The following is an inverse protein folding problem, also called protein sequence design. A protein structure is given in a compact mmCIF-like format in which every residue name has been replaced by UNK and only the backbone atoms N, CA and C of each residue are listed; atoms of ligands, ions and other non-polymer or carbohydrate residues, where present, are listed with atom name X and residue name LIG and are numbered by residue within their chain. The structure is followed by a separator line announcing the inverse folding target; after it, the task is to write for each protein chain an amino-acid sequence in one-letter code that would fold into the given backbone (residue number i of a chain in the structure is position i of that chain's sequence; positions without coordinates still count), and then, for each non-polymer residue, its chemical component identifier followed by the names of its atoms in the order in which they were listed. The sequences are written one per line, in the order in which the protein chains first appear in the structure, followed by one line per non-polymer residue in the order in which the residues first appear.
data_IF_179419547818
#
_entry.id   IF_179419547818
#
_cell.length_a   1.000
_cell.length_b   1.000
_cell.length_c   1.000
_cell.angle_alpha   90.00
_cell.angle_beta   90.00
_cell.angle_gamma   90.00
#
_symmetry.space_group_name_H-M   'P 1'
#
loop_
_entity.id
_entity.type
_entity.pdbx_description
1 polymer ?
#
# COMPACT_ATOMS: atom_id res chain seq x y z
N UNK A 1 8.89 -18.71 6.27
CA UNK A 1 10.06 -17.30 6.09
C UNK A 1 8.77 -16.02 6.47
N UNK A 2 9.36 -15.20 6.84
CA UNK A 2 8.94 -13.68 7.40
C UNK A 2 9.13 -12.49 6.19
N UNK A 3 8.07 -11.61 5.85
CA UNK A 3 7.88 -10.53 5.12
C UNK A 3 7.35 -9.74 5.32
N UNK A 4 7.32 -8.14 4.73
CA UNK A 4 6.76 -7.41 5.79
C UNK A 4 6.27 -6.87 4.16
N UNK A 5 4.40 -6.70 4.60
CA UNK A 5 4.08 -5.19 3.28
C UNK A 5 4.02 -4.28 3.85
N UNK A 6 4.56 -3.06 3.45
CA UNK A 6 4.57 -1.44 4.35
C UNK A 6 3.59 -0.76 2.95
N UNK A 7 3.34 0.34 3.57
CA UNK A 7 2.25 1.23 3.00
C UNK A 7 2.95 2.77 3.44
N UNK A 8 2.20 3.84 2.56
CA UNK A 8 3.02 4.87 2.80
C UNK A 8 2.58 5.61 4.65
N UNK A 9 2.40 4.90 5.23
CA UNK A 9 2.09 5.42 6.45
C UNK A 9 3.24 5.89 7.35
N UNK A 10 4.70 5.14 6.93
CA UNK A 10 5.72 5.46 7.16
C UNK A 10 6.13 6.41 6.83
N UNK A 11 5.89 7.05 5.97
CA UNK A 11 6.54 8.39 4.87
C UNK A 11 5.58 9.61 5.77
N UNK A 12 4.54 9.20 6.65
CA UNK A 12 3.79 10.43 6.66
C UNK A 12 4.93 11.19 8.25
N UNK A 13 6.15 10.42 8.71
CA UNK A 13 6.96 10.92 9.59
C UNK A 13 8.00 12.01 9.49
N UNK A 14 8.41 11.89 8.50
CA UNK A 14 9.11 12.83 6.81
C UNK A 14 8.32 13.72 6.12
N UNK A 15 7.18 13.05 5.65
CA UNK A 15 6.76 13.84 4.39
C UNK A 15 5.25 14.21 5.03
N UNK A 16 4.42 15.00 4.26
CA UNK A 16 2.82 15.74 4.84
C UNK A 16 2.16 15.53 3.43
N UNK A 17 2.44 14.33 2.63
CA UNK A 17 1.61 13.96 1.32
C UNK A 17 0.10 14.15 1.78
N UNK A 18 -0.75 14.75 1.65
CA UNK A 18 -1.55 14.81 1.61
C UNK A 18 -2.51 14.11 -0.33
N UNK A 19 -2.62 13.12 -0.23
CA UNK A 19 -3.18 12.52 -1.54
C UNK A 19 -4.48 12.99 -2.32
N UNK A 20 -4.95 13.79 -1.52
CA UNK A 20 -6.44 14.34 -2.18
C UNK A 20 -6.12 15.88 -2.91
N UNK A 21 -4.78 16.64 -1.85
CA UNK A 21 -4.42 17.65 -2.68
C UNK A 21 -3.80 17.64 -3.55
N UNK A 22 -2.63 15.88 -3.86
CA UNK A 22 -2.01 15.79 -4.70
C UNK A 22 -2.64 15.36 -5.94
N UNK A 23 -4.29 14.85 -5.30
CA UNK A 23 -5.09 14.28 -6.97
C UNK A 23 -5.93 15.75 -7.79
N UNK A 24 -6.28 16.60 -6.58
CA UNK A 24 -6.25 17.88 -6.91
C UNK A 24 -5.68 18.83 -7.91
N UNK A 25 -4.32 19.36 -7.48
CA UNK A 25 -3.33 19.61 -8.26
C UNK A 25 -3.18 18.96 -9.95
N UNK A 26 -3.11 17.69 -9.91
CA UNK A 26 -3.28 17.31 -11.44
C UNK A 26 -4.66 17.82 -12.12
N UNK A 27 -5.66 17.99 -11.53
CA UNK A 27 -7.12 18.88 -12.03
C UNK A 27 -6.71 20.23 -12.32
N UNK A 28 -6.12 21.21 -11.89
CA UNK A 28 -5.98 22.14 -11.98
C UNK A 28 -5.19 22.54 -13.32
N UNK A 29 -3.88 21.55 -13.69
CA UNK A 29 -3.52 21.62 -15.13
C UNK A 29 -4.21 21.35 -16.19
N UNK A 30 -5.11 20.56 -16.12
CA UNK A 30 -6.26 20.08 -17.03
C UNK A 30 -7.25 20.73 -17.22
N UNK A 31 -7.65 20.87 -16.20
CA UNK A 31 -9.31 21.62 -16.30
C UNK A 31 -9.83 22.79 -15.48
N UNK A 32 -9.99 24.02 -16.29
CA UNK A 32 -10.37 24.95 -15.56
C UNK A 32 -11.04 24.92 -14.77
N UNK A 33 -12.20 24.04 -15.33
CA UNK A 33 -13.40 24.05 -14.33
C UNK A 33 -13.59 23.49 -13.37
N UNK A 34 -14.09 23.32 -12.28
CA UNK A 34 -13.63 22.90 -11.26
C UNK A 34 -14.19 21.00 -10.63
N UNK A 35 -13.22 20.67 -10.72
CA UNK A 35 -13.97 19.37 -9.87
C UNK A 35 -14.82 19.20 -8.23
N UNK A 36 -15.94 19.55 -8.33
CA UNK A 36 -16.91 19.34 -7.20
C UNK A 36 -17.01 18.18 -6.38
N UNK A 37 -17.01 18.06 -4.85
CA UNK A 37 -17.22 17.22 -4.06
C UNK A 37 -16.22 15.87 -3.60
N UNK A 38 -14.87 16.29 -4.15
CA UNK A 38 -13.61 15.32 -3.76
C UNK A 38 -14.17 14.72 -2.01
N UNK A 39 -14.32 15.42 -1.97
CA UNK A 39 -14.45 14.88 0.05
C UNK A 39 -15.70 13.69 0.17
N UNK A 40 -16.75 13.44 -1.10
CA UNK A 40 -17.82 12.94 -1.00
C UNK A 40 -17.29 11.53 -2.06
N UNK A 41 -16.43 11.25 -3.02
CA UNK A 41 -15.87 11.15 -3.94
C UNK A 41 -14.95 9.71 -3.29
N UNK A 42 -15.21 8.28 -3.41
CA UNK A 42 -13.94 7.58 -2.83
C UNK A 42 -12.52 7.54 -3.87
N UNK A 43 -11.52 7.44 -3.24
CA UNK A 43 -10.14 7.71 -3.94
C UNK A 43 -9.97 7.13 -5.20
N UNK A 44 -10.26 5.78 -5.93
CA UNK A 44 -10.57 5.79 -6.84
C UNK A 44 -11.49 6.38 -7.91
N UNK A 45 -12.49 6.79 -7.47
CA UNK A 45 -13.69 7.84 -8.46
C UNK A 45 -12.85 8.75 -8.99
N UNK A 46 -12.17 9.68 -7.89
CA UNK A 46 -11.50 10.81 -8.13
C UNK A 46 -10.72 10.36 -9.23
N UNK A 47 -9.78 9.59 -9.17
CA UNK A 47 -8.43 8.87 -10.40
C UNK A 47 -9.53 8.97 -11.45
N UNK A 48 -10.49 8.18 -11.50
CA UNK A 48 -11.40 7.98 -12.77
C UNK A 48 -11.94 9.26 -13.59
N UNK A 49 -12.31 10.25 -12.81
CA UNK A 49 -13.43 11.55 -13.01
C UNK A 49 -11.62 12.19 -13.38
N UNK A 50 -10.69 12.57 -12.84
CA UNK A 50 -9.18 13.31 -13.45
C UNK A 50 -9.21 12.19 -15.06
N UNK A 51 -8.73 11.07 -14.85
CA UNK A 51 -8.50 10.38 -15.86
C UNK A 51 -9.03 10.89 -17.06
N UNK A 52 -10.65 10.96 -16.87
CA UNK A 52 -11.67 10.89 -18.19
C UNK A 52 -11.73 12.38 -18.44
N UNK A 53 -11.94 13.52 -17.46
CA UNK A 53 -11.85 14.76 -17.61
C UNK A 53 -10.37 15.17 -18.57
N UNK A 54 -9.41 14.39 -18.14
CA UNK A 54 -7.87 14.94 -18.96
C UNK A 54 -8.47 15.01 -20.41
N UNK A 55 -8.40 13.57 -20.68
CA UNK A 55 -8.82 12.58 -21.98
C UNK A 55 -9.86 13.71 -23.14
N UNK A 56 -11.29 13.94 -22.12
CA UNK A 56 -12.20 15.03 -22.84
C UNK A 56 -11.52 16.14 -23.34
N UNK A 57 -11.03 17.37 -22.17
CA UNK A 57 -10.89 18.66 -22.38
C UNK A 57 -9.38 19.23 -22.57
N UNK A 58 -8.56 17.94 -22.31
CA UNK A 58 -7.02 18.43 -22.60
C UNK A 58 -6.47 17.95 -23.64
N UNK A 59 -6.96 16.45 -24.26
CA UNK A 59 -5.93 15.31 -24.98
C UNK A 59 -4.73 14.98 -24.31
N UNK A 60 -5.15 15.03 -22.75
CA UNK A 60 -3.73 14.56 -22.35
C UNK A 60 -3.76 12.89 -22.02
N UNK A 61 -2.67 12.48 -22.58
CA UNK A 61 -2.56 11.03 -21.68
C UNK A 61 -2.53 10.49 -20.97
N UNK A 62 -2.89 9.26 -20.23
CA UNK A 62 -2.58 8.83 -18.87
C UNK A 62 -1.28 9.17 -17.98
N UNK A 63 -0.41 9.01 -18.91
CA UNK A 63 1.14 8.53 -18.94
C UNK A 63 1.44 9.92 -18.21
N UNK A 64 0.93 11.28 -18.78
CA UNK A 64 1.45 12.59 -18.49
C UNK A 64 1.11 12.81 -17.24
N UNK A 65 -0.66 12.13 -16.56
CA UNK A 65 -0.87 12.24 -15.13
C UNK A 65 0.32 11.91 -14.68
N UNK A 66 0.77 9.92 -14.81
CA UNK A 66 1.55 9.44 -13.36
C UNK A 66 2.88 10.31 -13.44
N UNK A 67 3.06 10.96 -14.64
CA UNK A 67 4.76 11.38 -14.70
C UNK A 67 4.51 12.23 -13.59
N UNK A 68 3.03 13.41 -13.98
CA UNK A 68 3.13 14.53 -12.85
C UNK A 68 2.97 13.91 -11.08
N UNK A 69 2.19 12.62 -10.99
CA UNK A 69 2.61 11.56 -9.95
C UNK A 69 4.16 11.84 -9.45
N UNK A 70 4.23 10.98 -10.25
CA UNK A 70 5.94 10.67 -9.93
C UNK A 70 6.70 11.83 -9.57
N UNK A 71 6.69 13.08 -10.46
CA UNK A 71 7.68 14.29 -9.95
C UNK A 71 7.10 14.69 -8.82
N UNK A 72 5.67 14.74 -8.08
CA UNK A 72 5.11 14.88 -7.05
C UNK A 72 6.03 14.41 -5.71
N UNK A 73 6.33 12.99 -6.40
CA UNK A 73 6.45 12.32 -4.72
C UNK A 73 7.79 12.02 -4.66
N UNK A 74 9.19 12.68 -6.15
CA UNK A 74 10.09 12.12 -6.00
C UNK A 74 10.98 13.05 -4.90
N UNK A 75 10.86 13.62 -4.58
CA UNK A 75 10.81 14.79 -3.11
C UNK A 75 10.62 14.11 -1.72
N UNK A 76 9.68 12.96 -1.64
CA UNK A 76 9.55 12.32 -0.31
C UNK A 76 11.00 12.41 0.73
N UNK A 77 11.28 12.65 1.25
CA UNK A 77 12.43 11.98 2.03
C UNK A 77 12.11 10.84 2.85
N UNK A 78 13.10 9.88 2.84
CA UNK A 78 13.28 8.78 4.15
C UNK A 78 13.53 9.88 5.37
N UNK A 79 13.22 8.50 6.20
CA UNK A 79 13.30 8.79 7.54
C UNK A 79 13.91 7.61 8.57
N UNK A 80 14.81 7.95 9.98
CA UNK A 80 15.19 6.94 10.33
C UNK A 80 14.21 5.24 10.81
N UNK A 81 12.74 5.19 10.48
CA UNK A 81 12.51 4.27 10.28
C UNK A 81 12.73 3.44 9.27
N UNK A 82 13.10 3.66 7.84
CA UNK A 82 12.94 2.99 6.74
C UNK A 82 14.14 2.24 6.88
N UNK A 83 15.44 2.52 7.54
CA UNK A 83 16.50 2.49 7.98
C UNK A 83 16.23 0.95 9.30
N UNK A 84 15.88 1.12 9.93
CA UNK A 84 15.74 0.68 11.31
C UNK A 84 14.51 -0.42 10.88
N UNK A 85 13.96 -0.87 9.64
CA UNK A 85 12.98 -1.65 9.28
C UNK A 85 13.93 -2.56 8.19
N UNK A 86 15.23 -1.88 7.44
CA UNK A 86 15.80 -2.82 6.68
C UNK A 86 17.04 -3.25 7.66
N UNK A 87 17.06 -2.50 8.50
CA UNK A 87 17.86 -3.51 9.44
C UNK A 87 17.39 -4.73 10.33
N UNK A 88 15.96 -4.68 10.10
CA UNK A 88 15.38 -6.11 10.27
C UNK A 88 15.30 -7.47 9.68
N UNK A 89 16.35 -7.10 8.90
CA UNK A 89 17.08 -8.74 7.52
C UNK A 89 15.51 -9.32 7.72
N UNK A 90 14.59 -8.70 7.11
CA UNK A 90 13.38 -9.52 5.92
C UNK A 90 13.82 -9.95 4.72
N UNK A 91 13.72 -10.92 4.36
CA UNK A 91 14.33 -11.34 3.17
C UNK A 91 13.00 -10.65 1.82
N UNK A 92 12.00 -10.28 2.01
CA UNK A 92 10.97 -9.29 1.42
C UNK A 92 10.70 -8.33 2.28
N UNK A 93 10.34 -7.16 1.37
CA UNK A 93 9.77 -6.12 1.93
C UNK A 93 8.49 -5.99 0.76
N UNK A 94 7.72 -6.12 0.75
CA UNK A 94 6.63 -5.61 -0.45
C UNK A 94 6.00 -4.20 0.07
N UNK A 95 6.10 -2.88 -0.86
CA UNK A 95 4.85 -1.79 -0.44
C UNK A 95 4.78 -1.25 -1.88
N UNK A 96 4.03 -0.73 -1.55
CA UNK A 96 2.83 -0.17 -2.35
C UNK A 96 3.03 1.70 -2.59
N UNK A 97 4.38 1.85 -1.96
CA UNK A 97 5.07 3.33 -1.80
C UNK A 97 5.61 3.20 -3.27
N UNK A 98 5.50 4.19 -3.95
CA UNK A 98 6.01 4.56 -5.64
C UNK A 98 7.50 5.17 -4.92
N UNK A 99 7.79 5.77 -3.76
CA UNK A 99 9.41 6.20 -3.62
C UNK A 99 9.93 5.44 -3.38
N UNK A 100 11.68 5.84 -3.01
CA UNK A 100 12.53 4.69 -2.78
C UNK A 100 12.94 4.88 -1.75
N UNK A 101 12.01 5.32 -0.74
CA UNK A 101 12.82 5.15 0.40
C UNK A 101 13.38 4.23 1.62
N UNK A 102 12.82 3.23 0.78
CA UNK A 102 13.27 1.57 0.93
C UNK A 102 14.61 1.09 0.17
N UNK A 103 14.83 1.75 -0.85
CA UNK A 103 15.13 1.29 -1.60
C UNK A 103 16.66 2.31 -2.06
N UNK A 104 17.24 3.29 -1.30
CA UNK A 104 18.20 3.91 -1.22
C UNK A 104 19.86 3.37 -1.93
N UNK A 105 20.05 4.13 -3.24
CA UNK A 105 21.18 3.19 -3.92
C UNK A 105 21.24 2.08 -4.05
N UNK A 106 19.61 1.29 -4.15
CA UNK A 106 19.94 -0.02 -5.00
C UNK A 106 20.42 -0.19 -6.09
N UNK A 107 21.02 -1.86 -6.57
CA UNK A 107 21.69 -2.09 -7.54
C UNK A 107 21.43 -2.34 -8.50
N UNK A 108 20.02 -2.98 -8.65
CA UNK A 108 19.76 -3.37 -9.87
C UNK A 108 17.84 -2.94 -10.04
N UNK A 109 17.49 -3.25 -10.92
CA UNK A 109 16.14 -3.42 -11.56
C UNK A 109 16.14 -4.97 -11.75
N UNK A 110 15.73 -5.68 -11.45
CA UNK A 110 15.74 -7.24 -11.84
C UNK A 110 14.28 -7.56 -12.97
N UNK A 111 13.82 -6.86 -13.41
CA UNK A 111 12.56 -7.07 -14.92
C UNK A 111 12.49 -6.14 -16.19
N UNK A 112 12.11 -6.65 -17.23
CA UNK A 112 11.66 -5.89 -18.18
C UNK A 112 10.04 -4.97 -17.91
N UNK A 113 9.50 -5.65 -17.14
CA UNK A 113 8.16 -5.51 -16.74
C UNK A 113 7.77 -3.92 -16.91
N UNK A 114 6.62 -3.80 -17.70
CA UNK A 114 6.19 -2.01 -17.72
C UNK A 114 5.05 -1.86 -16.85
N UNK A 115 4.31 -2.73 -16.34
CA UNK A 115 3.23 -2.88 -15.51
C UNK A 115 3.20 -3.78 -14.54
N UNK A 116 2.22 -3.54 -13.82
CA UNK A 116 1.92 -4.50 -12.80
C UNK A 116 2.34 -5.57 -11.73
N UNK A 117 4.12 -4.80 -12.25
CA UNK A 117 5.13 -5.06 -11.60
C UNK A 117 5.12 -6.40 -10.70
N UNK A 118 4.59 -7.45 -11.14
CA UNK A 118 4.58 -9.07 -10.29
C UNK A 118 5.78 -10.18 -10.29
N UNK A 119 7.12 -9.53 -10.81
CA UNK A 119 8.20 -9.65 -10.75
C UNK A 119 9.39 -8.75 -10.51
N UNK A 120 9.40 -7.18 -10.04
CA UNK A 120 9.76 -6.01 -10.36
C UNK A 120 10.08 -5.87 -8.58
N UNK A 121 11.40 -6.09 -8.19
CA UNK A 121 12.07 -5.81 -7.26
C UNK A 121 13.21 -5.10 -7.60
N UNK A 122 13.70 -4.52 -6.65
CA UNK A 122 15.13 -3.78 -6.13
C UNK A 122 15.66 -4.40 -5.12
N UNK A 123 17.57 -4.87 -5.11
CA UNK A 123 17.93 -5.64 -4.34
C UNK A 123 18.19 -4.59 -3.08
N UNK A 124 18.14 -4.33 -1.94
CA UNK A 124 18.98 -3.45 -1.22
C UNK A 124 19.54 -4.47 -0.22
N UNK A 125 21.21 -4.72 -0.29
CA UNK A 125 21.87 -5.75 0.17
C UNK A 125 21.59 -7.23 0.14
N UNK A 126 20.82 -7.83 1.41
CA UNK A 126 20.19 -9.14 0.82
C UNK A 126 18.82 -9.47 0.52
N UNK A 127 18.20 -8.33 1.15
CA UNK A 127 16.57 -8.24 1.15
C UNK A 127 16.09 -7.61 -0.50
N UNK A 128 15.26 -8.18 -1.01
CA UNK A 128 14.11 -7.72 -2.44
C UNK A 128 13.19 -6.71 -2.06
N UNK A 129 13.24 -5.60 -2.14
CA UNK A 129 12.12 -5.07 -2.27
C UNK A 129 10.97 -5.21 -3.84
N UNK A 130 10.27 -5.07 -3.44
CA UNK A 130 8.87 -5.44 -4.16
C UNK A 130 7.58 -4.04 -4.28
N UNK A 131 7.71 -3.04 -5.59
CA UNK A 131 7.05 -2.26 -5.48
C UNK A 131 6.05 -2.23 -5.91
N UNK A 132 4.90 -3.19 -5.53
CA UNK A 132 4.13 -3.87 -6.06
C UNK A 132 3.04 -3.02 -6.33
N UNK A 133 2.53 -1.85 -6.43
CA UNK A 133 1.78 -0.79 -7.24
C UNK A 133 2.62 0.18 -8.20
N UNK A 134 3.65 -0.20 -8.04
CA UNK A 134 4.31 0.42 -9.51
C UNK A 134 5.37 1.88 -8.69
N UNK A 135 6.19 2.17 -9.50
CA UNK A 135 7.57 3.05 -8.81
C UNK A 135 7.68 4.64 -9.84
N UNK A 136 7.72 5.59 -9.13
CA UNK A 136 8.48 7.03 -9.78
C UNK A 136 9.12 6.82 -10.83
N UNK A 137 10.12 5.81 -10.96
CA UNK A 137 10.95 6.08 -12.32
C UNK A 137 10.19 5.50 -13.58
N UNK A 138 9.25 4.55 -12.79
CA UNK A 138 8.19 3.75 -14.03
C UNK A 138 6.92 4.40 -14.11
N UNK A 139 6.60 5.30 -14.80
CA UNK A 139 5.56 5.96 -14.53
C UNK A 139 4.36 5.25 -14.95
N UNK A 140 4.51 4.23 -16.18
CA UNK A 140 3.37 3.36 -16.49
C UNK A 140 3.43 2.67 -15.64
N UNK A 141 4.25 2.18 -14.92
CA UNK A 141 3.82 0.82 -13.62
C UNK A 141 2.98 1.03 -12.40
N UNK A 142 2.99 2.94 -12.66
CA UNK A 142 1.70 3.32 -11.16
C UNK A 142 0.17 2.84 -11.24
N UNK A 143 -0.33 2.24 -10.08
CA UNK A 143 -1.77 1.60 -10.37
C UNK A 143 -2.21 2.64 -9.33
N UNK A 144 -3.38 3.06 -9.91
CA UNK A 144 -3.79 4.42 -8.90
C UNK A 144 -5.71 4.39 -9.15
N UNK A 145 -5.80 3.69 -10.35
CA UNK A 145 -7.37 3.66 -11.04
C UNK A 145 -7.86 2.02 -10.98
N UNK A 146 -9.26 2.14 -11.34
CA UNK A 146 -9.49 0.91 -11.75
C UNK A 146 -9.18 -0.32 -12.52
N UNK A 147 -8.76 0.38 -13.50
CA UNK A 147 -8.35 -0.42 -14.80
C UNK A 147 -7.21 -1.19 -14.29
N UNK A 148 -6.50 -0.76 -13.32
CA UNK A 148 -4.67 -0.81 -12.94
C UNK A 148 -5.31 -1.79 -12.05
N UNK A 149 -5.87 -1.94 -11.27
CA UNK A 149 -6.43 -2.90 -10.04
C UNK A 149 -6.58 -4.03 -10.58
N UNK A 150 -7.92 -3.71 -11.37
CA UNK A 150 -8.59 -5.00 -12.01
C UNK A 150 -7.07 -5.88 -13.25
N UNK A 151 -7.19 -5.11 -13.74
CA UNK A 151 -5.86 -5.50 -14.96
C UNK A 151 -4.85 -6.64 -13.90
N UNK A 152 -4.68 -5.54 -13.06
CA UNK A 152 -3.24 -6.38 -12.08
C UNK A 152 -3.90 -7.56 -11.41
N UNK A 153 -4.82 -7.87 -11.31
CA UNK A 153 -5.64 -9.18 -10.95
C UNK A 153 -5.72 -10.42 -11.76
N UNK A 154 -6.31 -9.69 -12.59
CA UNK A 154 -6.40 -10.15 -13.72
C UNK A 154 -4.94 -11.34 -13.80
N UNK A 155 -3.82 -10.44 -14.08
CA UNK A 155 -2.46 -10.50 -14.56
C UNK A 155 -2.25 -12.01 -13.30
N UNK A 156 -2.15 -11.55 -12.27
CA UNK A 156 -2.30 -12.32 -11.07
C UNK A 156 -2.89 -13.85 -11.10
N UNK A 157 -3.99 -13.41 -11.86
CA UNK A 157 -4.87 -15.22 -11.87
C UNK A 157 -4.03 -16.02 -12.81
N UNK A 158 -4.11 -15.33 -14.08
CA UNK A 158 -3.14 -15.52 -15.30
C UNK A 158 -2.10 -16.61 -14.96
N UNK A 159 -0.97 -15.33 -14.13
CA UNK A 159 0.48 -16.01 -13.86
C UNK A 159 0.11 -17.98 -13.12
N UNK A 160 -1.14 -17.61 -11.87
CA UNK A 160 -1.07 -18.56 -11.04
C UNK A 160 -1.47 -19.79 -11.73
N UNK A 161 -2.45 -19.66 -12.65
CA UNK A 161 -2.95 -20.91 -13.59
C UNK A 161 -1.53 -21.53 -14.89
N UNK A 162 -1.02 -20.87 -14.96
CA UNK A 162 0.08 -20.62 -15.79
C UNK A 162 1.56 -21.28 -15.01
N UNK A 163 1.78 -21.35 -13.98
CA UNK A 163 2.86 -21.20 -12.99
C UNK A 163 2.56 -22.60 -12.71
N UNK A 164 2.17 -23.65 -13.24
CA UNK A 164 2.35 -25.53 -13.26
C UNK A 164 3.37 -25.73 -13.50
N UNK A 165 4.50 -25.02 -14.70
CA UNK A 165 5.18 -25.83 -15.51
C UNK A 165 6.33 -25.30 -14.78
N UNK A 166 7.92 -26.36 -14.99
CA UNK A 166 9.05 -26.09 -14.27
C UNK A 166 9.82 -25.15 -14.78
N UNK A 167 10.64 -24.77 -13.93
CA UNK A 167 11.58 -23.27 -13.63
C UNK A 167 10.61 -22.15 -13.34
N UNK A 168 9.74 -21.80 -12.49
CA UNK A 168 9.16 -21.33 -11.84
C UNK A 168 9.77 -19.87 -11.21
N UNK A 169 9.56 -18.63 -12.01
CA UNK A 169 9.99 -17.68 -11.64
C UNK A 169 9.13 -17.00 -10.19
N UNK A 170 9.82 -16.64 -9.41
CA UNK A 170 8.87 -16.18 -8.15
C UNK A 170 8.72 -14.97 -7.70
N UNK A 171 7.43 -14.81 -7.89
CA UNK A 171 6.63 -13.56 -7.89
C UNK A 171 6.22 -12.92 -6.24
N UNK A 172 6.24 -11.57 -6.25
CA UNK A 172 5.88 -11.49 -4.83
C UNK A 172 4.18 -11.59 -4.36
N UNK A 173 3.45 -12.21 -5.22
CA UNK A 173 2.19 -13.33 -4.77
C UNK A 173 2.77 -14.14 -4.63
N UNK A 174 3.74 -15.20 -4.80
CA UNK A 174 3.75 -15.89 -4.07
C UNK A 174 4.44 -16.21 -2.83
N UNK A 175 5.66 -15.12 -2.85
CA UNK A 175 5.82 -14.64 -1.18
C UNK A 175 4.68 -14.41 -0.55
N UNK A 176 3.69 -13.87 -0.98
CA UNK A 176 2.36 -13.10 -0.11
C UNK A 176 1.35 -14.29 0.39
N UNK A 177 1.21 -15.51 -0.49
CA UNK A 177 1.04 -17.00 -0.19
C UNK A 177 1.51 -17.68 0.64
N UNK A 178 2.78 -17.88 0.43
CA UNK A 178 3.66 -18.86 1.25
C UNK A 178 4.51 -18.82 2.65
N UNK A 179 4.53 -17.14 2.72
CA UNK A 179 5.55 -16.60 3.93
C UNK A 179 4.45 -16.11 4.97
N UNK A 180 5.02 -15.67 6.35
CA UNK A 180 4.04 -14.83 7.51
C UNK A 180 4.36 -13.44 6.90
N UNK A 181 3.61 -13.26 6.73
CA UNK A 181 3.50 -11.66 6.14
C UNK A 181 2.79 -10.79 7.52
N UNK A 182 3.72 -9.34 7.76
CA UNK A 182 3.62 -8.68 8.93
C UNK A 182 3.04 -7.13 7.48
N UNK A 183 1.58 -6.69 7.98
CA UNK A 183 1.00 -5.69 7.28
C UNK A 183 1.64 -4.34 8.26
N UNK A 184 2.16 -2.77 7.51
CA UNK A 184 2.60 -2.08 8.69
C UNK A 184 2.15 -0.79 7.55
N UNK A 185 1.97 0.27 8.04
CA UNK A 185 1.59 1.63 7.66
C UNK A 185 0.60 1.86 6.01
N UNK A 186 -0.25 0.77 5.81
CA UNK A 186 -1.53 0.65 4.95
C UNK A 186 -2.46 0.64 6.18
N UNK A 187 -3.24 1.97 5.18
CA UNK A 187 -4.65 2.33 5.38
C UNK A 187 -5.57 0.97 5.17
N UNK A 188 -5.44 0.54 4.46
CA UNK A 188 -6.22 -1.06 3.98
C UNK A 188 -7.67 -0.56 4.13
N UNK A 189 -8.06 0.41 2.99
CA UNK A 189 -9.13 1.29 3.33
C UNK A 189 -9.92 0.39 2.09
N UNK A 190 -11.19 -0.29 1.48
CA UNK A 190 -11.88 -0.52 0.82
C UNK A 190 -11.59 -0.12 -0.40
N UNK A 191 -10.83 0.33 -1.16
CA UNK A 191 -10.10 0.96 -2.45
C UNK A 191 -9.09 0.58 -2.68
N UNK A 192 -8.02 -0.37 -1.64
CA UNK A 192 -7.14 -1.13 -1.69
C UNK A 192 -7.45 -2.59 -2.45
N UNK A 193 -8.78 -2.60 -3.49
CA UNK A 193 -9.40 -3.78 -3.63
C UNK A 193 -8.67 -5.11 -4.00
N UNK A 194 -7.36 -4.98 -4.61
CA UNK A 194 -6.26 -5.51 -4.59
C UNK A 194 -5.60 -6.97 -3.55
N UNK A 195 -5.27 -6.31 -2.80
CA UNK A 195 -5.07 -6.68 -1.13
C UNK A 195 -5.97 -7.27 -0.53
N UNK A 196 -7.24 -6.54 -0.85
CA UNK A 196 -8.43 -7.11 -0.09
C UNK A 196 -8.72 -8.50 -0.94
N UNK A 197 -8.43 -8.24 -2.18
CA UNK A 197 -8.85 -9.95 -3.29
C UNK A 197 -8.17 -10.72 -2.71
N UNK A 198 -6.74 -10.51 -2.70
CA UNK A 198 -5.44 -11.34 -2.41
C UNK A 198 -5.91 -11.70 -0.97
N UNK A 199 -5.69 -11.27 0.15
CA UNK A 199 -5.93 -11.42 1.43
C UNK A 199 -7.55 -13.15 1.34
N UNK A 200 -8.26 -12.50 0.62
CA UNK A 200 -9.85 -13.25 0.57
C UNK A 200 -9.26 -14.39 -0.10
N UNK A 201 -8.48 -14.21 -1.13
CA UNK A 201 -8.19 -15.03 -2.04
C UNK A 201 -7.22 -16.02 -0.90
N UNK A 202 -5.94 -15.46 -0.55
CA UNK A 202 -5.09 -17.03 0.39
C UNK A 202 -6.10 -17.26 1.34
N UNK A 203 -7.32 -16.63 2.07
CA UNK A 203 -7.84 -17.82 2.79
C UNK A 203 -8.61 -18.50 2.35
N UNK A 204 -9.28 -18.54 1.59
CA UNK A 204 -10.05 -20.06 0.37
C UNK A 204 -8.92 -20.70 0.51
N UNK A 205 -7.77 -20.42 -0.12
CA UNK A 205 -6.60 -21.52 -0.89
C UNK A 205 -5.91 -22.13 0.86
N UNK A 206 -6.31 -21.56 1.63
CA UNK A 206 -5.73 -22.84 3.19
C UNK A 206 -6.71 -23.21 3.59
N UNK A 207 -8.75 -22.82 3.23
CA UNK A 207 -9.21 -23.42 3.84
C UNK A 207 -9.71 -24.91 3.25
N UNK A 208 -9.66 -24.82 1.86
CA UNK A 208 -9.13 -25.66 0.46
C UNK A 208 -8.08 -26.35 0.56
N UNK A 209 -7.11 -27.10 1.51
CA UNK A 209 -5.91 -27.27 1.93
C UNK A 209 -4.82 -27.14 0.27
N UNK A 210 -5.23 -25.80 0.16
CA UNK A 210 -4.20 -25.77 -1.63
C UNK A 210 -2.67 -25.06 -1.16
N UNK A 211 -2.66 -24.54 -0.22
CA UNK A 211 -1.78 -23.91 0.10
C UNK A 211 -1.28 -24.40 1.84
N UNK A 212 -0.25 -24.03 2.44
CA UNK A 212 0.37 -24.15 3.63
C UNK A 212 -0.35 -23.28 4.78
N UNK A 213 -0.87 -23.53 5.48
CA UNK A 213 -1.21 -22.41 6.43
C UNK A 213 0.18 -21.12 7.25
N UNK A 214 0.12 -20.18 6.81
CA UNK A 214 0.80 -19.18 7.57
C UNK A 214 0.08 -17.51 8.37
N UNK A 215 1.38 -17.27 8.47
CA UNK A 215 0.07 -16.12 9.71
C UNK A 215 0.28 -14.50 9.03
N UNK A 216 -0.78 -13.46 9.09
CA UNK A 216 -1.08 -12.72 8.28
C UNK A 216 -1.21 -11.74 9.75
N UNK A 217 -0.49 -10.46 9.90
CA UNK A 217 -0.13 -9.53 10.97
C UNK A 217 -0.84 -8.26 10.53
N UNK A 218 -1.76 -7.77 10.85
CA UNK A 218 -2.46 -6.32 10.67
C UNK A 218 -1.43 -5.36 11.97
N UNK A 219 -0.49 -4.61 11.75
CA UNK A 219 -0.09 -3.73 12.68
C UNK A 219 -1.06 -2.04 12.87
N UNK A 220 -2.03 -2.27 13.68
CA UNK A 220 -2.79 -1.27 13.90
C UNK A 220 -2.23 -0.45 14.72
N UNK A 221 -2.18 1.20 14.41
CA UNK A 221 -1.97 2.21 15.16
C UNK A 221 -3.15 2.37 16.19
N UNK A 222 -3.22 2.78 17.44
CA UNK A 222 -4.09 3.67 18.22
C UNK A 222 -3.93 4.20 18.87
N UNK A 223 -4.01 5.89 18.76
CA UNK A 223 -3.48 6.76 19.63
C UNK A 223 -4.52 7.18 20.71
N UNK A 224 -4.05 6.73 22.19
CA UNK A 224 -4.91 7.09 22.97
C UNK A 224 -4.60 9.14 23.22
N UNK A 225 -6.67 9.23 23.32
CA UNK A 225 -6.97 10.78 23.15
C UNK A 225 -6.98 11.02 24.54
N UNK A 226 -6.42 12.07 25.08
CA UNK A 226 -6.30 12.39 26.36
C UNK A 226 -7.94 13.72 26.36
N UNK A 227 -9.46 13.41 26.63
CA UNK A 227 -10.11 13.71 26.67
C UNK A 227 -10.81 14.61 26.01
N UNK A 228 -11.47 14.37 25.04
CA UNK A 228 -12.12 15.12 24.03
C UNK A 228 -12.74 16.12 24.28
N UNK A 229 -12.61 17.36 25.19
CA UNK A 229 -12.93 18.81 25.13
C UNK A 229 -13.67 19.59 24.72
N UNK A 230 -13.07 19.66 23.07
CA UNK A 230 -13.60 20.50 22.48
C UNK A 230 -13.72 20.09 20.89
N UNK A 231 -14.81 18.89 20.47
CA UNK A 231 -14.76 18.63 18.87
C UNK A 231 -16.13 18.94 18.73
N UNK A 232 -16.52 20.07 17.58
CA UNK A 232 -17.43 20.41 17.00
C UNK A 232 -18.63 18.98 16.47
N UNK A 233 -20.05 19.21 16.10
CA UNK A 233 -21.00 18.27 16.22
C UNK A 233 -20.74 18.06 14.82
N UNK A 234 -19.23 18.77 13.55
CA UNK A 234 -19.81 17.90 12.19
C UNK A 234 -18.05 16.46 12.68
N UNK A 235 -17.04 17.29 13.45
CA UNK A 235 -16.22 15.81 13.77
C UNK A 235 -16.49 14.72 14.57
N UNK A 236 -17.68 15.28 15.61
CA UNK A 236 -17.89 14.18 16.24
C UNK A 236 -18.97 13.22 15.14
N UNK A 237 -19.41 13.60 14.52
CA UNK A 237 -20.11 12.82 13.24
C UNK A 237 -19.23 11.77 12.39
N UNK A 238 -18.13 12.95 12.11
CA UNK A 238 -16.91 12.35 11.06
C UNK A 238 -16.65 10.90 12.13
N UNK A 239 -15.82 11.22 13.54
CA UNK A 239 -15.17 10.74 14.28
C UNK A 239 -16.05 9.26 14.46
N UNK A 240 -17.32 9.22 14.84
CA UNK A 240 -18.37 7.64 14.19
C UNK A 240 -18.99 7.08 13.61
N UNK A 241 -18.54 7.86 11.95
CA UNK A 241 -18.36 7.14 10.56
C UNK A 241 -16.64 6.38 10.90
N UNK A 242 -16.09 7.20 10.45
CA UNK A 242 -14.42 6.66 10.79
C UNK A 242 -14.25 5.14 11.76
N UNK A 243 -14.95 5.55 13.02
CA UNK A 243 -15.42 4.20 13.69
C UNK A 243 -16.04 3.10 13.53
N UNK A 244 -16.96 3.30 12.63
CA UNK A 244 -17.73 2.55 11.81
C UNK A 244 -17.15 1.62 11.19
N UNK A 245 -16.60 2.45 10.26
CA UNK A 245 -15.54 1.82 8.54
C UNK A 245 -14.34 1.03 9.32
N UNK A 246 -13.65 1.64 10.33
CA UNK A 246 -12.72 0.98 11.11
C UNK A 246 -12.66 -0.44 11.92
N UNK A 247 -14.48 -0.79 12.33
CA UNK A 247 -14.87 -1.59 13.02
C UNK A 247 -15.38 -2.34 11.79
N UNK A 248 -15.39 -2.51 10.93
CA UNK A 248 -16.15 -3.32 9.70
C UNK A 248 -15.24 -3.54 8.88
N UNK A 249 -13.38 -2.57 9.11
CA UNK A 249 -12.64 -3.47 8.31
C UNK A 249 -11.66 -4.33 9.07
N UNK A 250 -11.41 -4.25 10.63
CA UNK A 250 -11.23 -5.41 11.19
C UNK A 250 -12.41 -6.53 11.71
N UNK A 251 -13.26 -6.29 11.23
CA UNK A 251 -13.77 -7.49 11.13
C UNK A 251 -13.65 -8.24 10.08
N UNK A 252 -13.36 -7.54 8.73
CA UNK A 252 -13.27 -8.05 7.31
C UNK A 252 -11.76 -9.54 7.53
N UNK A 253 -11.06 -8.27 8.19
CA UNK A 253 -9.57 -8.86 8.20
C UNK A 253 -9.43 -9.48 8.99
N UNK A 254 -10.11 -10.41 9.94
CA UNK A 254 -10.47 -11.30 11.24
C UNK A 254 -11.05 -12.32 10.76
N UNK A 255 -12.26 -12.28 9.40
CA UNK A 255 -12.62 -13.29 8.84
C UNK A 255 -11.69 -13.82 7.56
N UNK A 256 -11.02 -13.04 6.66
CA UNK A 256 -9.19 -13.65 6.25
C UNK A 256 -8.85 -14.12 6.69
N UNK A 257 -8.57 -14.30 7.99
CA UNK A 257 -7.87 -14.92 8.82
C UNK A 257 -6.59 -14.04 9.57
N UNK A 258 -6.34 -12.65 9.11
CA UNK A 258 -6.00 -11.70 9.33
C UNK A 258 -5.40 -11.71 10.93
N UNK A 259 -4.47 -11.78 11.66
CA UNK A 259 -4.42 -11.26 12.79
C UNK A 259 -4.35 -9.68 13.63
N UNK A 260 -4.44 -9.13 14.88
CA UNK A 260 -4.65 -7.72 14.29
C UNK A 260 -3.58 -7.19 15.72
N UNK A 261 -2.26 -6.92 15.92
CA UNK A 261 -1.41 -6.65 16.76
C UNK A 261 -1.75 -4.64 16.81
N UNK A 262 -2.56 -4.75 17.76
CA UNK A 262 -3.23 -3.30 18.15
C UNK A 262 -1.83 -2.65 18.76
N UNK A 263 -1.24 -1.41 18.23
CA UNK A 263 -0.05 -0.53 19.55
C UNK A 263 -0.84 0.71 19.75
N UNK A 264 -0.66 0.72 21.13
CA UNK A 264 -1.12 2.32 21.69
C UNK A 264 -0.02 2.92 21.68
N UNK A 265 -0.04 4.41 21.50
CA UNK A 265 0.38 5.02 21.77
C UNK A 265 -0.01 6.67 22.39
N UNK A 266 0.87 7.47 22.99
CA UNK A 266 0.19 8.75 23.52
C UNK A 266 0.74 9.86 22.87
N UNK A 267 1.56 9.66 22.53
CA UNK A 267 2.47 11.29 21.99
C UNK A 267 2.32 11.58 20.30
N UNK A 268 3.79 10.89 19.80
CA UNK A 268 3.24 10.93 18.67
C UNK A 268 3.98 9.49 17.87
N UNK A 269 4.20 9.70 16.44
CA UNK A 269 3.96 9.03 15.57
C UNK A 269 5.37 7.83 15.32
N UNK A 270 6.90 8.75 15.87
CA UNK A 270 7.74 8.52 16.54
C UNK A 270 8.18 6.82 17.64
N UNK A 271 7.36 7.70 19.26
CA UNK A 271 6.63 6.15 19.79
C UNK A 271 6.10 5.04 19.30
N UNK A 272 5.13 5.03 18.42
CA UNK A 272 4.47 4.17 17.85
C UNK A 272 5.42 3.31 16.94
N UNK A 273 6.84 3.49 16.30
CA UNK A 273 7.12 3.29 15.15
C UNK A 273 8.43 2.72 15.92
N UNK A 274 8.32 3.05 17.29
CA UNK A 274 9.58 2.42 17.89
C UNK A 274 8.99 1.27 18.56
N UNK A 275 7.99 0.94 18.98
CA UNK A 275 7.27 0.06 19.71
C UNK A 275 6.91 -1.12 18.36
N UNK A 276 6.36 -0.89 16.94
CA UNK A 276 6.35 -1.20 16.05
C UNK A 276 7.81 -2.30 15.62
N UNK A 277 8.89 -1.61 15.96
CA UNK A 277 10.38 -2.32 15.78
C UNK A 277 10.69 -2.96 17.01
N UNK A 278 10.22 -2.58 17.62
CA UNK A 278 10.50 -3.78 18.95
C UNK A 278 9.36 -5.17 18.84
N UNK A 279 8.53 -4.64 18.56
CA UNK A 279 7.11 -5.57 18.10
C UNK A 279 7.82 -7.15 17.00
N UNK A 280 8.25 -6.03 16.04
CA UNK A 280 8.69 -7.06 14.53
C UNK A 280 10.07 -7.31 15.28
N UNK A 281 11.13 -7.33 15.75
CA UNK A 281 12.59 -7.95 16.59
C UNK A 281 11.93 -9.17 17.05
N UNK A 282 10.96 -9.38 17.93
CA UNK A 282 10.57 -9.92 18.54
C UNK A 282 10.00 -11.14 17.99
N UNK A 283 9.31 -10.78 16.91
CA UNK A 283 8.31 -11.71 16.85
C UNK A 283 8.69 -12.27 14.96
N UNK A 284 9.47 -12.04 14.58
CA UNK A 284 9.76 -12.43 13.36
C UNK A 284 11.06 -13.14 13.56
N UNK A 285 11.85 -13.53 14.38
CA UNK A 285 13.29 -13.84 15.01
C UNK A 285 12.44 -15.65 14.98
N UNK A 286 11.05 -15.60 15.51
CA UNK A 286 10.68 -16.66 16.12
C UNK A 286 9.38 -17.11 14.90
#
# INVERSE_FOLDING_TARGET
MSSLLVGNGINNISNNINWKELLIDLTRSIDKENIINLDKKPFLHIYEEIYTRAKKYSSTEEITLKQQIARKLKDMNRNQFHEKILNLNFNNILTTNYDYNFTPYATGIKTKETKYSLYRYQMYNNTKIWHIHGEINAPESIMIGYEHYMSSIHNIQINQKENQKENKKISWIDIFLNDNIYILGLGLDFGEIDLWWLLSYRNRLILDNKIQKNKVIYIKNKKLISSSINLSEEEKINNILKNKEEKAKIEMLKVFGVEIKEIIFENNYIDYYNQVIQFLKTDSIN
#
